data_IF_606776024748
#
_entry.id   IF_606776024748
#
_cell.length_a   1.000
_cell.length_b   1.000
_cell.length_c   1.000
_cell.angle_alpha   90.00
_cell.angle_beta   90.00
_cell.angle_gamma   90.00
#
_symmetry.space_group_name_H-M   'P 1'
#
loop_
_entity.id
_entity.type
_entity.pdbx_description
1 polymer ?
#
# COMPACT_ATOMS: atom_id res chain seq x y z
N UNK A 1 -57.19 4.33 5.07
CA UNK A 1 -55.94 5.32 5.17
C UNK A 1 -54.75 5.34 4.61
N UNK A 2 -54.74 5.30 3.44
CA UNK A 2 -53.83 5.13 2.63
C UNK A 2 -52.99 6.71 2.80
N UNK A 3 -51.53 6.24 2.72
CA UNK A 3 -50.18 7.24 2.69
C UNK A 3 -49.64 6.95 1.32
N UNK A 4 -50.32 7.71 0.65
CA UNK A 4 -48.92 7.52 -0.59
C UNK A 4 -47.84 8.74 -0.26
N UNK A 5 -46.82 8.36 -0.17
CA UNK A 5 -45.58 8.45 -0.01
C UNK A 5 -44.42 9.64 -1.52
N UNK A 6 -45.39 10.38 -1.90
CA UNK A 6 -44.63 11.11 -3.12
C UNK A 6 -43.19 11.44 -3.03
N UNK A 7 -42.31 10.49 -3.89
CA UNK A 7 -40.62 11.36 -3.84
C UNK A 7 -40.83 12.18 -5.06
N UNK A 8 -39.97 13.65 -4.75
CA UNK A 8 -39.80 14.46 -5.55
C UNK A 8 -39.00 14.39 -6.72
N UNK A 9 -39.19 14.34 -7.64
CA UNK A 9 -38.39 14.37 -9.05
C UNK A 9 -37.42 15.13 -9.18
N UNK A 10 -35.85 15.03 -8.29
CA UNK A 10 -34.84 15.91 -8.51
C UNK A 10 -34.44 15.96 -10.04
N UNK A 11 -34.80 17.07 -10.62
CA UNK A 11 -34.46 17.46 -12.09
C UNK A 11 -32.77 17.51 -12.33
N UNK A 12 -32.06 16.40 -13.12
CA UNK A 12 -30.54 16.58 -12.89
C UNK A 12 -30.48 17.41 -14.14
N UNK A 13 -29.76 18.90 -13.69
CA UNK A 13 -28.99 19.50 -14.85
C UNK A 13 -27.69 18.67 -15.39
N UNK A 14 -27.93 18.22 -16.36
CA UNK A 14 -26.73 17.82 -16.96
C UNK A 14 -25.39 18.52 -17.27
N UNK A 15 -24.53 19.19 -16.44
CA UNK A 15 -23.54 19.74 -16.53
C UNK A 15 -22.55 19.28 -17.32
N UNK A 16 -22.62 19.42 -18.20
CA UNK A 16 -21.66 19.27 -19.67
C UNK A 16 -19.69 19.89 -18.87
N UNK A 17 -19.33 19.21 -18.31
CA UNK A 17 -17.91 19.68 -18.15
C UNK A 17 -16.95 19.95 -19.96
N UNK A 18 -17.17 20.48 -20.40
CA UNK A 18 -16.62 21.25 -21.37
C UNK A 18 -15.07 21.57 -21.14
N UNK A 19 -14.24 20.01 -21.82
CA UNK A 19 -12.82 20.26 -21.66
C UNK A 19 -12.74 21.60 -22.28
N UNK A 20 -12.43 22.65 -20.98
CA UNK A 20 -11.84 23.91 -21.50
C UNK A 20 -10.01 23.84 -22.03
N UNK A 21 -9.93 23.08 -22.99
CA UNK A 21 -8.53 23.32 -23.85
C UNK A 21 -8.36 24.73 -23.56
N UNK A 22 -7.73 25.04 -22.83
CA UNK A 22 -6.98 26.23 -22.72
C UNK A 22 -5.96 26.55 -24.17
N UNK A 23 -6.29 26.90 -25.17
CA UNK A 23 -5.17 27.76 -26.16
C UNK A 23 -4.46 28.66 -25.36
N UNK A 24 -3.44 27.80 -25.30
CA UNK A 24 -2.04 28.58 -24.60
C UNK A 24 -1.42 29.18 -26.31
N UNK A 25 -2.00 30.53 -26.66
CA UNK A 25 -1.36 30.78 -27.61
C UNK A 25 0.36 30.88 -27.26
N UNK A 26 0.77 30.00 -27.81
CA UNK A 26 2.49 29.87 -27.72
C UNK A 26 3.17 30.82 -28.90
N UNK A 27 3.62 32.09 -28.72
CA UNK A 27 4.01 32.62 -29.28
C UNK A 27 5.39 32.10 -29.83
N UNK A 28 5.54 31.86 -30.83
CA UNK A 28 6.79 31.34 -31.43
C UNK A 28 8.05 32.44 -31.77
N UNK A 29 8.41 32.70 -30.76
CA UNK A 29 10.00 33.21 -30.90
C UNK A 29 11.38 32.36 -30.86
N UNK A 30 11.43 32.27 -31.89
CA UNK A 30 12.78 31.37 -32.41
C UNK A 30 13.84 32.07 -31.78
N UNK A 31 14.48 31.60 -30.68
CA UNK A 31 15.68 32.03 -30.78
C UNK A 31 16.68 31.09 -30.78
N UNK A 32 17.52 30.92 -32.06
CA UNK A 32 18.59 30.76 -32.71
C UNK A 32 19.95 31.58 -32.07
N UNK A 33 20.35 30.36 -31.02
CA UNK A 33 21.66 30.31 -29.94
C UNK A 33 22.53 29.60 -30.93
N UNK A 34 23.95 30.30 -30.76
CA UNK A 34 24.86 29.37 -31.42
C UNK A 34 25.53 28.43 -31.02
N UNK A 35 25.56 26.87 -31.54
CA UNK A 35 25.91 25.64 -31.02
C UNK A 35 27.36 26.50 -30.89
N UNK A 36 27.87 26.19 -29.56
CA UNK A 36 29.21 26.00 -29.08
C UNK A 36 29.23 24.33 -29.04
N UNK A 37 30.43 23.75 -29.72
CA UNK A 37 30.91 22.15 -29.74
C UNK A 37 31.94 22.04 -28.83
N UNK A 38 31.57 21.49 -27.91
CA UNK A 38 31.96 21.15 -27.05
C UNK A 38 33.16 19.83 -27.39
N UNK A 39 34.41 20.10 -26.35
CA UNK A 39 35.63 18.90 -26.67
C UNK A 39 35.26 17.77 -26.53
N UNK A 40 35.28 16.67 -27.43
CA UNK A 40 35.52 15.13 -27.00
C UNK A 40 36.22 14.81 -25.66
N UNK A 41 35.89 14.77 -24.38
CA UNK A 41 36.33 14.26 -23.75
C UNK A 41 37.08 12.53 -23.87
N UNK A 42 38.17 11.85 -23.60
CA UNK A 42 38.94 11.29 -23.74
C UNK A 42 38.13 9.59 -23.05
N UNK A 43 37.87 8.61 -23.37
CA UNK A 43 37.47 7.43 -22.41
C UNK A 43 38.54 7.22 -21.21
N UNK A 44 37.71 7.31 -20.24
CA UNK A 44 38.36 6.62 -18.89
C UNK A 44 38.77 5.18 -18.72
N UNK A 45 39.58 4.66 -18.39
CA UNK A 45 39.91 3.37 -17.96
C UNK A 45 39.53 2.71 -16.92
N UNK A 46 38.25 1.84 -17.11
CA UNK A 46 37.65 1.16 -16.18
C UNK A 46 38.38 0.22 -15.42
N UNK A 47 38.35 1.17 -13.54
CA UNK A 47 39.23 0.23 -13.04
C UNK A 47 38.63 -1.16 -12.17
N UNK A 48 39.16 -2.60 -12.23
CA UNK A 48 38.82 -3.45 -11.42
C UNK A 48 37.22 -4.08 -11.52
N UNK A 49 37.90 -5.09 -12.76
CA UNK A 49 37.14 -6.28 -12.66
C UNK A 49 37.38 -7.17 -11.51
N UNK A 50 36.37 -7.81 -11.20
CA UNK A 50 36.98 -8.76 -9.53
C UNK A 50 37.87 -9.76 -9.75
N UNK A 51 38.56 -9.90 -9.48
CA UNK A 51 39.61 -11.19 -10.15
C UNK A 51 38.70 -12.49 -9.07
N UNK A 52 38.62 -13.59 -9.90
CA UNK A 52 37.64 -14.93 -9.61
C UNK A 52 38.92 -15.74 -9.57
N UNK A 53 38.59 -15.82 -7.75
CA UNK A 53 39.27 -17.36 -7.53
C UNK A 53 39.12 -18.48 -7.73
N UNK A 54 39.35 -19.37 -8.45
CA UNK A 54 39.48 -20.67 -9.30
C UNK A 54 39.00 -21.73 -7.74
N UNK A 55 37.99 -22.02 -8.35
CA UNK A 55 36.60 -23.20 -6.97
C UNK A 55 37.96 -24.59 -7.07
N UNK A 56 38.52 -24.96 -6.34
CA UNK A 56 38.92 -26.85 -6.32
C UNK A 56 37.95 -27.14 -6.73
N UNK A 57 37.83 -28.37 -7.52
CA UNK A 57 36.90 -29.14 -8.00
C UNK A 57 37.05 -30.35 -7.16
N UNK A 58 35.88 -30.72 -6.16
CA UNK A 58 35.94 -32.41 -5.17
C UNK A 58 36.87 -33.15 -6.03
N UNK A 59 37.83 -33.95 -5.76
CA UNK A 59 38.54 -35.14 -6.00
C UNK A 59 37.87 -36.38 -6.12
N UNK A 60 38.11 -37.37 -7.08
CA UNK A 60 37.25 -38.33 -6.83
C UNK A 60 37.51 -39.57 -6.12
N UNK A 61 38.50 -39.08 -5.39
CA UNK A 61 39.01 -39.91 -4.04
C UNK A 61 39.49 -39.98 -3.30
N UNK A 62 38.57 -40.09 -1.97
CA UNK A 62 38.42 -40.31 -0.52
C UNK A 62 37.70 -41.48 -0.19
N UNK A 63 38.28 -42.40 0.26
CA UNK A 63 37.49 -43.73 0.80
C UNK A 63 37.31 -43.16 2.19
N UNK A 64 35.92 -43.72 2.34
CA UNK A 64 35.47 -44.72 3.52
C UNK A 64 35.92 -44.28 4.90
N UNK A 65 35.25 -43.97 5.04
CA UNK A 65 35.00 -44.38 6.98
C UNK A 65 33.68 -43.55 7.37
N UNK A 66 32.28 -44.01 6.86
CA UNK A 66 31.10 -43.42 7.33
C UNK A 66 30.61 -44.53 8.45
N UNK A 67 30.49 -43.47 9.84
CA UNK A 67 29.75 -44.36 10.91
C UNK A 67 28.20 -43.63 10.79
N UNK A 68 27.17 -44.38 10.88
CA UNK A 68 25.97 -43.88 10.59
C UNK A 68 25.74 -42.88 11.94
N UNK A 69 26.33 -42.00 11.57
CA UNK A 69 25.48 -40.89 12.30
C UNK A 69 23.80 -40.46 11.84
N UNK A 70 23.18 -41.14 11.91
CA UNK A 70 21.33 -40.92 12.01
C UNK A 70 21.65 -38.86 12.82
N UNK A 71 21.60 -38.40 11.86
CA UNK A 71 21.77 -36.93 11.81
C UNK A 71 19.74 -37.12 12.01
N UNK A 72 19.31 -37.28 12.98
CA UNK A 72 17.92 -36.67 12.95
C UNK A 72 17.60 -35.35 12.57
N UNK A 73 17.64 -34.63 11.68
CA UNK A 73 17.19 -33.49 11.32
C UNK A 73 15.93 -33.67 11.43
N UNK A 74 15.41 -33.68 12.85
CA UNK A 74 14.18 -33.14 12.86
C UNK A 74 13.95 -31.64 12.88
N UNK A 75 14.05 -31.50 10.81
CA UNK A 75 13.14 -30.32 10.79
C UNK A 75 11.79 -30.81 10.57
N UNK A 76 11.39 -30.94 11.56
CA UNK A 76 9.70 -30.29 11.98
C UNK A 76 9.87 -28.79 11.86
N UNK A 77 9.54 -28.35 10.79
CA UNK A 77 9.24 -27.02 10.35
C UNK A 77 7.89 -27.34 11.21
N UNK A 78 8.40 -26.08 12.63
CA UNK A 78 7.16 -26.39 13.62
C UNK A 78 6.90 -24.60 12.85
N UNK A 79 5.70 -24.62 11.93
CA UNK A 79 4.88 -23.18 11.47
C UNK A 79 4.83 -22.56 12.91
N UNK A 80 6.13 -21.87 13.38
CA UNK A 80 6.14 -20.99 14.31
C UNK A 80 4.84 -20.01 14.10
N UNK A 81 3.61 -20.11 14.89
CA UNK A 81 2.48 -19.85 14.82
C UNK A 81 2.70 -18.03 14.78
N UNK A 82 2.92 -17.22 14.25
CA UNK A 82 2.92 -15.67 14.09
C UNK A 82 1.50 -15.30 14.46
N UNK A 83 1.92 -14.93 15.87
CA UNK A 83 0.58 -14.13 16.91
C UNK A 83 0.10 -13.06 16.12
N UNK A 84 -0.99 -12.29 16.04
CA UNK A 84 -1.01 -10.75 15.66
C UNK A 84 -1.83 -10.02 16.62
N UNK A 85 -1.40 -9.11 16.94
CA UNK A 85 -1.63 -8.38 18.05
C UNK A 85 -3.00 -7.65 18.03
N UNK A 86 -3.96 -7.82 19.46
CA UNK A 86 -4.94 -7.66 19.27
C UNK A 86 -5.68 -6.33 18.69
N UNK A 87 -4.95 -5.57 18.83
CA UNK A 87 -5.74 -3.84 17.92
C UNK A 87 -5.60 -4.01 16.80
N UNK A 88 -4.79 -5.31 15.96
CA UNK A 88 -4.68 -4.99 14.53
C UNK A 88 -5.53 -6.56 14.24
N UNK A 89 -5.76 -7.16 14.89
CA UNK A 89 -6.85 -9.08 14.83
C UNK A 89 -7.90 -7.92 14.86
N UNK A 90 -8.92 -8.94 13.97
CA UNK A 90 -10.27 -8.21 13.34
C UNK A 90 -11.27 -8.21 14.50
N UNK A 91 -11.69 -7.18 14.92
CA UNK A 91 -12.58 -6.56 16.17
C UNK A 91 -13.12 -5.24 16.65
N UNK A 92 -13.72 -5.05 17.82
CA UNK A 92 -14.04 -3.45 18.39
C UNK A 92 -12.86 -2.47 18.99
N UNK A 93 -11.82 -3.02 18.84
CA UNK A 93 -10.69 -2.75 19.81
C UNK A 93 -9.76 -1.63 19.42
N UNK A 94 -10.01 -1.64 18.11
CA UNK A 94 -9.31 -0.38 17.15
C UNK A 94 -10.64 0.89 16.57
N UNK A 95 -10.88 1.60 16.36
CA UNK A 95 -11.51 2.65 15.53
C UNK A 95 -10.68 3.65 14.75
N UNK A 96 -10.54 3.55 13.71
CA UNK A 96 -9.44 3.75 12.36
C UNK A 96 -9.63 4.35 11.13
N UNK A 97 -9.94 5.84 11.33
CA UNK A 97 -10.65 5.88 9.44
C UNK A 97 -9.21 5.99 8.45
N UNK A 98 -8.87 5.70 7.66
CA UNK A 98 -7.65 5.98 6.93
C UNK A 98 -7.80 6.54 6.39
N UNK A 99 -8.81 7.92 6.17
CA UNK A 99 -8.70 9.23 5.79
C UNK A 99 -7.78 10.17 6.82
N UNK A 100 -8.02 9.44 7.68
CA UNK A 100 -7.86 11.16 9.69
C UNK A 100 -6.31 10.45 9.52
N UNK A 101 -6.10 11.54 10.63
CA UNK A 101 -4.41 11.74 11.21
C UNK A 101 -4.65 10.26 12.26
N UNK A 102 -3.38 10.01 12.57
CA UNK A 102 -3.54 8.83 13.91
C UNK A 102 -3.97 9.67 14.98
N UNK A 103 -3.82 10.88 15.10
CA UNK A 103 -4.36 11.83 16.41
C UNK A 103 -6.04 11.36 16.71
N UNK A 104 -6.11 10.66 15.28
CA UNK A 104 -7.79 10.45 15.50
C UNK A 104 -8.19 8.96 15.95
N UNK A 105 -7.18 8.27 16.09
CA UNK A 105 -7.17 6.80 16.75
C UNK A 105 -7.84 6.69 17.51
N UNK A 106 -9.30 5.65 17.68
CA UNK A 106 -9.97 5.76 19.17
C UNK A 106 -9.85 4.21 19.47
N UNK A 107 -9.12 3.89 20.70
CA UNK A 107 -9.40 2.65 21.38
C UNK A 107 -10.53 2.24 21.79
N UNK A 108 -11.11 1.43 22.65
CA UNK A 108 -11.77 0.74 23.05
C UNK A 108 -11.14 1.06 24.47
N UNK A 109 -12.28 1.41 25.38
CA UNK A 109 -11.79 1.98 26.77
C UNK A 109 -11.41 1.15 27.49
N UNK A 110 -10.30 1.01 28.11
CA UNK A 110 -9.19 -0.16 29.13
C UNK A 110 -8.20 -0.61 28.10
N UNK A 111 -7.70 -0.39 26.28
CA UNK A 111 -6.95 0.13 25.79
C UNK A 111 -5.56 1.24 25.87
N UNK A 112 -4.51 1.25 26.65
CA UNK A 112 -3.79 2.27 26.96
C UNK A 112 -3.60 3.13 25.55
N UNK A 113 -3.29 4.48 25.27
CA UNK A 113 -2.36 4.62 23.94
C UNK A 113 -1.11 3.63 23.51
N UNK A 114 -0.45 3.61 24.64
CA UNK A 114 0.86 2.83 24.06
C UNK A 114 0.79 1.50 23.36
N UNK A 115 -0.39 1.05 23.90
CA UNK A 115 -0.55 -0.24 23.13
C UNK A 115 0.29 -0.14 21.24
N UNK A 116 0.05 1.07 20.87
CA UNK A 116 0.05 1.67 19.52
C UNK A 116 1.79 0.81 19.38
N UNK A 117 2.05 1.70 20.81
CA UNK A 117 4.03 1.34 20.75
C UNK A 117 4.04 -0.16 20.77
N UNK A 118 3.26 -1.15 20.77
CA UNK A 118 3.69 -2.56 21.02
C UNK A 118 3.68 -3.24 19.62
N UNK A 119 4.88 -4.11 19.50
CA UNK A 119 5.01 -4.69 18.80
C UNK A 119 3.65 -5.43 17.94
N UNK A 120 3.35 -5.58 16.29
CA UNK A 120 2.55 -5.73 15.40
C UNK A 120 2.01 -7.61 15.82
N UNK A 121 3.32 -8.10 15.72
CA UNK A 121 3.35 -9.70 15.67
C UNK A 121 4.18 -10.29 16.80
N UNK A 122 3.60 -11.07 16.90
CA UNK A 122 4.94 -11.98 18.01
C UNK A 122 5.01 -13.56 17.43
N UNK A 123 6.45 -13.81 17.33
CA UNK A 123 7.60 -13.62 17.45
C UNK A 123 7.84 -11.95 16.69
N UNK A 124 8.88 -11.12 17.11
CA UNK A 124 8.77 -10.17 16.45
C UNK A 124 9.33 -10.45 14.78
N UNK A 125 8.88 -9.68 13.95
CA UNK A 125 9.48 -9.31 12.54
C UNK A 125 9.49 -7.91 12.20
N UNK A 126 10.68 -7.83 11.22
CA UNK A 126 11.62 -6.32 10.57
C UNK A 126 10.61 -5.82 9.65
N UNK A 127 10.03 -7.17 9.15
CA UNK A 127 9.10 -6.01 8.06
C UNK A 127 7.96 -7.28 7.80
N UNK A 128 7.43 -6.46 7.07
CA UNK A 128 5.26 -7.04 7.19
C UNK A 128 5.12 -6.83 6.05
N UNK A 129 4.64 -7.90 5.15
CA UNK A 129 3.46 -7.32 4.09
C UNK A 129 2.11 -7.52 4.00
N UNK A 130 1.38 -6.13 3.99
CA UNK A 130 -0.11 -6.43 3.62
C UNK A 130 -0.79 -5.91 2.64
N UNK A 131 -1.33 -6.56 2.25
CA UNK A 131 -2.11 -6.66 0.81
C UNK A 131 -3.71 -6.19 0.97
N UNK A 132 -3.75 -5.11 -0.09
CA UNK A 132 -5.38 -4.53 0.08
C UNK A 132 -6.06 -5.17 -1.34
N UNK A 133 -7.03 -6.24 -0.76
CA UNK A 133 -7.57 -6.41 -2.46
C UNK A 133 -8.83 -5.96 -2.78
N UNK A 134 -9.18 -4.88 -3.40
CA UNK A 134 -10.19 -3.78 -3.95
C UNK A 134 -10.72 -5.05 -5.07
N UNK A 135 -11.91 -5.19 -4.99
CA UNK A 135 -12.94 -5.66 -6.61
C UNK A 135 -12.68 -5.19 -7.92
N UNK A 136 -12.47 -5.68 -8.43
CA UNK A 136 -11.78 -4.64 -9.99
C UNK A 136 -10.71 -4.35 -10.22
N UNK A 137 -9.79 -3.86 -8.86
CA UNK A 137 -8.35 -3.68 -9.39
C UNK A 137 -7.50 -4.05 -8.84
N UNK A 138 -6.13 -4.08 -8.98
CA UNK A 138 -4.76 -4.42 -8.86
C UNK A 138 -4.51 -4.51 -7.46
N UNK A 139 -4.28 -5.49 -6.76
CA UNK A 139 -4.10 -5.41 -5.35
C UNK A 139 -2.70 -4.71 -4.59
N UNK A 140 -3.22 -3.76 -4.02
CA UNK A 140 -2.17 -2.96 -3.49
C UNK A 140 -0.97 -3.31 -2.64
N UNK A 141 0.15 -3.22 -2.27
CA UNK A 141 1.48 -3.95 -1.56
C UNK A 141 1.46 -2.42 -0.57
N UNK A 142 1.84 -3.15 0.62
CA UNK A 142 1.82 -1.83 2.27
C UNK A 142 2.99 -2.64 2.23
N UNK A 143 3.89 -1.89 2.47
CA UNK A 143 5.49 -2.37 2.88
C UNK A 143 5.64 -1.61 4.08
N UNK A 144 6.07 -2.45 5.24
CA UNK A 144 6.20 -1.99 6.33
C UNK A 144 7.40 -2.91 7.34
N UNK A 145 8.49 -1.63 7.10
CA UNK A 145 9.97 -2.36 7.60
C UNK A 145 10.41 -1.39 9.09
N UNK A 146 10.59 -2.35 10.14
CA UNK A 146 11.32 -1.52 11.22
C UNK A 146 11.99 -2.66 11.81
N UNK A 147 13.83 -2.44 11.35
CA UNK A 147 14.40 -3.10 11.95
C UNK A 147 14.80 -3.56 13.51
N UNK A 148 13.89 -2.66 14.17
CA UNK A 148 13.85 -2.72 16.11
C UNK A 148 12.16 -4.02 16.22
N UNK A 149 11.83 -4.08 15.27
CA UNK A 149 10.55 -5.06 15.08
C UNK A 149 9.14 -4.11 14.50
N UNK A 150 8.65 -3.92 13.71
CA UNK A 150 7.42 -3.62 13.53
C UNK A 150 6.33 -3.38 14.33
N UNK A 151 6.11 -2.40 14.33
CA UNK A 151 4.70 -2.06 16.11
C UNK A 151 3.34 -1.86 15.33
N UNK A 152 2.75 -1.93 15.81
CA UNK A 152 0.69 -1.46 16.05
C UNK A 152 1.00 0.25 14.97
N UNK A 153 1.60 0.84 15.58
CA UNK A 153 1.88 1.76 14.89
C UNK A 153 2.41 1.76 13.46
N UNK A 154 3.42 1.23 13.57
CA UNK A 154 4.50 1.58 12.19
C UNK A 154 2.86 1.05 10.89
N UNK A 155 2.49 -0.16 10.86
CA UNK A 155 0.89 -0.55 10.80
C UNK A 155 -0.14 0.43 9.82
N UNK A 156 -0.51 1.13 11.43
CA UNK A 156 -1.78 2.63 10.66
C UNK A 156 -0.60 3.42 10.22
N UNK A 157 0.52 3.50 10.29
CA UNK A 157 0.55 4.52 9.77
C UNK A 157 1.05 4.48 8.33
N UNK A 158 1.70 2.95 7.80
CA UNK A 158 1.75 3.01 6.59
C UNK A 158 0.69 2.54 5.66
N UNK A 159 -0.47 2.00 6.39
CA UNK A 159 -1.84 1.91 5.86
C UNK A 159 -1.94 3.30 5.35
N UNK A 160 -2.48 4.19 6.18
CA UNK A 160 -2.68 5.56 5.85
C UNK A 160 -1.63 6.21 5.07
N UNK A 161 -0.65 6.07 4.74
CA UNK A 161 0.66 7.29 4.27
C UNK A 161 0.40 6.07 2.79
N UNK A 162 0.37 4.84 2.22
CA UNK A 162 -0.29 4.61 1.11
C UNK A 162 -1.58 4.36 0.70
N UNK A 163 -2.73 4.51 1.35
CA UNK A 163 -3.65 4.62 0.77
C UNK A 163 -4.09 5.98 0.32
N UNK A 164 -3.76 7.15 1.02
CA UNK A 164 -3.84 9.00 0.53
C UNK A 164 -2.81 8.95 -0.56
N UNK A 165 -1.97 8.29 -1.21
CA UNK A 165 -1.90 8.47 -2.39
C UNK A 165 -2.50 8.69 -3.79
N UNK A 166 -2.08 10.01 -4.18
CA UNK A 166 -2.48 10.04 -5.82
C UNK A 166 -1.94 8.46 -6.19
N UNK A 167 -3.34 8.49 -6.74
CA UNK A 167 -3.62 6.94 -8.44
C UNK A 167 -2.76 7.51 -9.05
N UNK A 168 -1.96 6.24 -9.34
CA UNK A 168 -1.36 6.57 -10.88
C UNK A 168 -2.49 5.78 -12.25
N UNK A 169 -1.55 6.62 -13.00
CA UNK A 169 -2.83 6.78 -14.90
C UNK A 169 -3.10 5.22 -14.98
N UNK A 170 -2.40 3.91 -14.95
CA UNK A 170 -2.53 2.82 -15.60
C UNK A 170 -3.10 2.50 -13.80
N UNK A 171 -3.14 2.84 -13.07
CA UNK A 171 -4.39 2.12 -12.11
C UNK A 171 -5.70 2.95 -12.60
N UNK A 172 -6.07 4.30 -13.11
CA UNK A 172 -7.46 4.44 -13.92
C UNK A 172 -7.74 4.05 -14.68
N UNK A 173 -6.97 2.92 -15.57
CA UNK A 173 -7.74 2.25 -16.93
C UNK A 173 -7.93 1.04 -16.84
N UNK A 174 -8.22 0.57 -15.28
CA UNK A 174 -8.72 -0.95 -15.80
C UNK A 174 -9.95 -1.43 -15.59
N UNK A 175 -11.04 -0.23 -14.28
CA UNK A 175 -12.51 -0.72 -14.35
C UNK A 175 -12.79 0.96 -14.54
N UNK A 176 -13.75 0.79 -15.69
CA UNK A 176 -14.45 2.03 -15.71
C UNK A 176 -15.89 2.25 -14.41
N UNK A 177 -16.31 1.29 -14.16
CA UNK A 177 -16.72 1.05 -12.78
C UNK A 177 -16.60 1.94 -11.38
N UNK A 178 -15.67 1.00 -11.07
CA UNK A 178 -14.42 1.54 -10.05
C UNK A 178 -13.66 2.88 -10.33
N UNK A 179 -13.88 3.30 -11.19
CA UNK A 179 -13.27 4.85 -11.31
C UNK A 179 -14.43 5.99 -11.39
N UNK A 180 -15.27 5.16 -11.87
CA UNK A 180 -16.53 6.01 -11.98
C UNK A 180 -16.50 6.34 -10.25
N UNK A 181 -16.89 5.26 -9.32
CA UNK A 181 -16.71 5.38 -7.92
C UNK A 181 -15.99 6.00 -7.13
N UNK A 182 -14.60 6.03 -7.46
CA UNK A 182 -13.55 6.56 -7.24
C UNK A 182 -14.00 7.83 -7.34
N UNK A 183 -14.19 8.69 -8.67
CA UNK A 183 -14.32 10.03 -9.05
C UNK A 183 -15.49 11.05 -7.57
N UNK A 184 -16.46 9.74 -8.04
CA UNK A 184 -17.48 10.42 -7.48
C UNK A 184 -17.14 10.58 -5.47
N UNK A 185 -16.24 9.47 -5.02
CA UNK A 185 -16.03 9.81 -3.58
C UNK A 185 -15.03 11.08 -3.51
N UNK A 186 -14.03 11.56 -4.07
CA UNK A 186 -12.98 12.39 -4.48
C UNK A 186 -13.95 13.66 -4.55
N UNK A 187 -14.93 13.67 -5.21
CA UNK A 187 -15.50 14.97 -5.31
C UNK A 187 -16.61 14.83 -4.11
N UNK A 188 -17.25 14.37 -3.49
CA UNK A 188 -17.56 13.92 -1.91
C UNK A 188 -16.48 14.78 -1.07
N UNK A 189 -15.36 14.46 -0.76
CA UNK A 189 -14.51 14.52 -0.04
C UNK A 189 -13.75 15.79 -0.24
N UNK A 190 -13.58 16.40 -1.91
CA UNK A 190 -13.16 17.40 -2.12
C UNK A 190 -14.27 18.82 -2.06
N UNK A 191 -15.24 18.49 -1.52
CA UNK A 191 -16.60 19.76 -1.48
C UNK A 191 -16.78 19.92 0.15
N UNK A 192 -15.87 18.76 0.54
CA UNK A 192 -15.72 19.30 2.36
C UNK A 192 -15.11 19.91 2.66
N UNK A 193 -13.56 19.77 1.82
CA UNK A 193 -12.32 20.27 1.92
C UNK A 193 -11.73 20.68 0.29
N UNK A 194 -11.67 21.89 0.39
CA UNK A 194 -10.89 22.52 -0.53
C UNK A 194 -9.70 22.30 -1.15
N UNK A 195 -8.62 22.23 -0.20
CA UNK A 195 -7.62 22.19 -0.33
C UNK A 195 -7.20 20.34 -0.92
N UNK A 196 -8.31 19.34 -0.47
CA UNK A 196 -8.15 18.16 -1.17
C UNK A 196 -8.09 17.73 -2.79
N UNK A 197 -8.80 19.17 -3.01
CA UNK A 197 -9.06 18.66 -4.68
C UNK A 197 -7.53 19.12 -5.15
N UNK A 198 -6.75 19.81 -4.67
CA UNK A 198 -5.22 19.70 -5.50
C UNK A 198 -4.53 18.54 -5.16
N UNK A 199 -4.84 17.76 -4.48
CA UNK A 199 -3.88 16.62 -4.60
C UNK A 199 -4.94 15.30 -5.24
N UNK A 200 -5.79 15.74 -5.98
CA UNK A 200 -6.97 14.54 -6.94
C UNK A 200 -7.11 13.60 -6.46
N UNK A 201 -7.66 12.63 -7.55
CA UNK A 201 -8.38 11.27 -6.96
C UNK A 201 -7.04 10.10 -6.10
N UNK A 202 -7.38 9.83 -4.99
CA UNK A 202 -6.45 8.78 -3.95
C UNK A 202 -7.04 7.86 -3.84
N UNK A 203 -5.74 6.84 -3.44
CA UNK A 203 -6.39 4.95 -3.42
C UNK A 203 -7.53 4.89 -2.67
N UNK A 204 -7.54 5.78 -1.79
CA UNK A 204 -8.42 5.65 -0.70
C UNK A 204 -10.15 5.92 -1.64
N UNK A 205 -10.20 6.93 -2.56
CA UNK A 205 -11.13 6.93 -2.92
C UNK A 205 -11.86 6.02 -3.69
N UNK A 206 -10.88 4.74 -3.99
CA UNK A 206 -11.54 3.92 -4.61
C UNK A 206 -12.09 2.42 -3.41
N UNK A 207 -12.00 2.70 -2.12
CA UNK A 207 -12.34 2.12 -0.99
C UNK A 207 -13.86 2.40 -0.98
N UNK A 208 -14.32 3.60 -1.78
CA UNK A 208 -15.66 3.69 -1.71
C UNK A 208 -16.30 4.53 -0.38
N UNK A 209 -17.19 3.52 0.37
CA UNK A 209 -17.86 4.03 2.02
C UNK A 209 -16.81 3.10 3.10
N UNK A 210 -15.88 2.30 2.31
CA UNK A 210 -15.09 1.38 3.53
C UNK A 210 -14.03 1.83 3.54
N UNK A 211 -13.89 3.04 4.37
CA UNK A 211 -12.84 3.71 5.20
C UNK A 211 -12.37 3.22 6.41
N UNK A 212 -13.29 2.46 7.12
CA UNK A 212 -12.59 2.08 8.59
C UNK A 212 -12.07 1.04 8.35
N UNK A 213 -10.58 0.57 9.14
CA UNK A 213 -9.78 -0.50 9.18
C UNK A 213 -10.66 -0.94 10.78
N UNK A 214 -11.05 -2.32 10.11
CA UNK A 214 -11.31 -3.52 10.70
C UNK A 214 -10.57 -4.70 11.63
N UNK A 215 -9.17 -4.78 10.64
CA UNK A 215 -8.13 -5.37 11.25
C UNK A 215 -7.35 -6.14 9.79
N UNK A 216 -6.58 -7.21 10.30
CA UNK A 216 -5.66 -8.20 9.57
C UNK A 216 -5.92 -9.20 9.58
N UNK A 217 -6.02 -10.20 8.57
CA UNK A 217 -5.81 -11.74 8.42
C UNK A 217 -4.35 -12.11 7.84
N UNK A 218 -4.07 -13.27 8.12
CA UNK A 218 -3.25 -14.08 7.40
C UNK A 218 -3.66 -13.92 5.80
N UNK A 219 -3.00 -13.87 4.96
CA UNK A 219 -3.70 -14.18 3.36
C UNK A 219 -3.86 -15.41 3.48
N UNK A 220 -4.32 -16.50 2.66
CA UNK A 220 -5.08 -17.24 2.32
C UNK A 220 -4.18 -18.55 1.18
N UNK A 221 -3.21 -17.84 1.12
CA UNK A 221 -2.43 -18.31 -0.12
C UNK A 221 -1.72 -19.29 0.20
N UNK A 222 -1.03 -18.88 2.06
CA UNK A 222 -0.53 -19.28 2.48
C UNK A 222 1.19 -18.61 2.49
N UNK A 223 1.25 -17.56 1.87
CA UNK A 223 2.37 -16.73 2.22
C UNK A 223 2.54 -15.94 3.44
N UNK A 224 3.75 -15.34 3.45
CA UNK A 224 3.92 -14.65 4.62
C UNK A 224 3.45 -13.24 4.80
N UNK A 225 1.80 -12.92 3.99
CA UNK A 225 1.36 -11.78 4.00
C UNK A 225 -0.04 -11.65 4.92
N UNK A 226 -0.31 -10.50 4.87
CA UNK A 226 -1.48 -9.99 5.82
C UNK A 226 -2.67 -9.35 4.76
N UNK A 227 -3.95 -9.47 5.10
CA UNK A 227 -5.01 -9.38 4.20
C UNK A 227 -5.77 -8.12 5.48
N UNK A 228 -5.68 -6.50 4.22
CA UNK A 228 -6.76 -6.36 5.02
C UNK A 228 -8.02 -6.01 5.01
N UNK A 229 -8.36 -5.51 6.24
CA UNK A 229 -10.17 -5.43 6.16
C UNK A 229 -10.61 -4.00 6.56
N UNK A 230 -11.48 -3.57 5.82
CA UNK A 230 -11.94 -2.40 5.45
C UNK A 230 -13.83 -2.39 5.95
N UNK A 231 -14.01 -1.77 6.26
CA UNK A 231 -15.82 -1.61 6.46
C UNK A 231 -15.95 -0.38 6.10
N UNK A 232 -17.77 -0.43 6.12
CA UNK A 232 -18.29 1.52 6.57
C UNK A 232 -18.35 1.45 7.39
N UNK A 233 -18.67 3.27 8.20
CA UNK A 233 -19.22 2.94 9.78
C UNK A 233 -20.86 2.48 9.65
N UNK A 234 -20.78 1.46 9.83
CA UNK A 234 -22.36 1.00 10.71
C UNK A 234 -22.74 1.90 11.58
#
# INVERSE_FOLDING_TARGET
MDYRIGFPASSFHHRSWAVHSAQSGSTSQAFQGPWSALPASSPSPIPNTPVLHPVSLPHPNAASHQSPMSYQHSSTSHSSFIVLHSLLSYGPNLKFNVTRDLAHVQLRPGCPPAMLQELAVQPPVSHMIITVTVPELPAWTIEVVNPRGVTVNNVLVMIRETLNRSVASHEMQRSSRAVNAAIDSFRARSRAEPHEHAQGVKRVDFLSPKVFFTGLSRARDGSDSWEIHLAQNV
#
